data_IF_535467129678
#
_entry.id   IF_535467129678
#
_cell.length_a   1.000
_cell.length_b   1.000
_cell.length_c   1.000
_cell.angle_alpha   90.00
_cell.angle_beta   90.00
_cell.angle_gamma   90.00
#
_symmetry.space_group_name_H-M   'P 1'
#
loop_
_entity.id
_entity.type
_entity.pdbx_description
1 polymer ?
#
# COMPACT_ATOMS: atom_id res chain seq x y z
N UNK A 1 47.34 -15.43 58.64
CA UNK A 1 47.21 -15.21 57.20
C UNK A 1 46.59 -15.36 56.47
N UNK A 2 47.21 -16.27 55.73
CA UNK A 2 46.73 -17.46 54.89
C UNK A 2 45.19 -18.18 54.51
N UNK A 3 44.62 -18.19 56.06
CA UNK A 3 43.26 -18.71 55.89
C UNK A 3 42.18 -17.71 55.20
N UNK A 4 42.23 -16.22 56.10
CA UNK A 4 41.25 -15.07 55.36
C UNK A 4 41.72 -14.91 54.11
N UNK A 5 43.00 -15.32 53.84
CA UNK A 5 43.49 -14.89 52.16
C UNK A 5 42.55 -15.99 51.11
N UNK A 6 42.15 -17.20 51.79
CA UNK A 6 41.78 -18.28 51.06
C UNK A 6 40.14 -17.88 51.27
N UNK A 7 39.84 -17.28 52.36
CA UNK A 7 38.05 -16.90 52.07
C UNK A 7 37.39 -15.97 51.29
N UNK A 8 38.43 -14.99 51.19
CA UNK A 8 38.31 -13.82 50.45
C UNK A 8 38.69 -14.04 48.84
N UNK A 9 39.29 -14.78 48.86
CA UNK A 9 39.81 -15.82 47.24
C UNK A 9 38.09 -16.16 47.09
N UNK A 10 37.41 -17.16 47.56
CA UNK A 10 36.19 -18.07 47.52
C UNK A 10 35.33 -17.51 47.68
N UNK A 11 35.14 -16.10 47.61
CA UNK A 11 34.03 -15.31 48.07
C UNK A 11 34.27 -14.62 46.59
N UNK A 12 35.24 -14.19 46.39
CA UNK A 12 35.54 -13.07 45.35
C UNK A 12 34.75 -14.32 43.81
N UNK A 13 35.37 -15.62 43.42
CA UNK A 13 34.88 -16.37 42.56
C UNK A 13 33.42 -16.63 42.81
N UNK A 14 32.85 -16.55 43.46
CA UNK A 14 31.50 -16.88 44.00
C UNK A 14 30.89 -15.41 43.03
N UNK A 15 31.21 -14.01 43.04
CA UNK A 15 30.57 -12.71 42.82
C UNK A 15 31.12 -13.26 41.70
N UNK A 16 32.05 -13.44 40.73
CA UNK A 16 32.51 -13.40 39.36
C UNK A 16 31.63 -14.08 38.71
N UNK A 17 31.43 -15.55 39.46
CA UNK A 17 30.34 -16.66 38.67
C UNK A 17 29.04 -16.05 38.60
N UNK A 18 28.32 -15.53 39.66
CA UNK A 18 27.30 -15.22 39.74
C UNK A 18 27.03 -13.72 38.51
N UNK A 19 27.92 -12.52 38.43
CA UNK A 19 28.20 -11.90 37.84
C UNK A 19 28.35 -12.16 35.81
N UNK A 20 28.85 -12.99 35.86
CA UNK A 20 29.30 -13.99 34.70
C UNK A 20 27.72 -14.19 34.39
N UNK A 21 26.98 -15.48 34.98
CA UNK A 21 25.62 -15.60 35.06
C UNK A 21 24.60 -14.48 34.62
N UNK A 22 24.77 -13.49 35.29
CA UNK A 22 23.38 -12.15 35.18
C UNK A 22 23.97 -11.81 33.41
N UNK A 23 25.63 -11.41 33.35
CA UNK A 23 25.61 -11.09 31.98
C UNK A 23 25.25 -11.80 30.80
N UNK A 24 25.53 -13.27 30.85
CA UNK A 24 25.06 -13.93 30.09
C UNK A 24 23.69 -13.90 29.85
N UNK A 25 22.70 -14.01 30.61
CA UNK A 25 20.87 -14.09 30.74
C UNK A 25 20.98 -12.69 30.23
N UNK A 26 21.52 -11.41 30.76
CA UNK A 26 21.06 -10.26 30.05
C UNK A 26 21.59 -9.89 28.30
N UNK A 27 22.48 -10.28 28.30
CA UNK A 27 23.02 -10.33 26.62
C UNK A 27 21.99 -11.43 25.54
N UNK A 28 21.73 -12.50 26.39
CA UNK A 28 21.06 -13.36 25.80
C UNK A 28 18.82 -12.71 25.48
N UNK A 29 18.40 -12.19 26.59
CA UNK A 29 17.58 -11.43 26.40
C UNK A 29 17.40 -10.43 25.73
N UNK A 30 18.41 -9.53 25.70
CA UNK A 30 18.75 -8.75 24.90
C UNK A 30 18.38 -8.56 23.34
N UNK A 31 19.44 -9.88 22.82
CA UNK A 31 19.11 -10.41 21.67
C UNK A 31 17.66 -10.79 21.16
N UNK A 32 16.78 -11.63 21.50
CA UNK A 32 15.95 -11.85 21.66
C UNK A 32 14.73 -10.73 21.59
N UNK A 33 14.98 -10.00 22.94
CA UNK A 33 14.25 -9.01 22.70
C UNK A 33 13.68 -8.09 21.63
N UNK A 34 15.05 -7.73 21.06
CA UNK A 34 15.65 -6.62 19.59
C UNK A 34 14.88 -7.96 18.54
N UNK A 35 14.58 -8.66 17.85
CA UNK A 35 14.19 -9.29 17.28
C UNK A 35 12.70 -9.10 17.36
N UNK A 36 12.64 -9.08 18.43
CA UNK A 36 10.66 -8.89 18.71
C UNK A 36 10.30 -7.80 18.51
N UNK A 37 10.95 -6.74 18.78
CA UNK A 37 10.75 -5.75 18.31
C UNK A 37 10.71 -5.20 17.02
N UNK A 38 11.79 -5.59 16.30
CA UNK A 38 11.93 -5.49 14.97
C UNK A 38 10.77 -6.16 14.20
N UNK A 39 10.13 -7.10 14.61
CA UNK A 39 9.29 -7.90 14.08
C UNK A 39 7.72 -7.51 14.36
N UNK A 40 7.54 -7.09 15.56
CA UNK A 40 6.36 -6.34 16.41
C UNK A 40 6.21 -4.78 15.10
N UNK A 41 7.56 -4.17 15.06
CA UNK A 41 7.42 -2.88 14.31
C UNK A 41 7.10 -3.35 12.74
N UNK A 42 7.60 -4.07 12.36
CA UNK A 42 7.63 -4.89 10.56
C UNK A 42 5.62 -5.27 10.74
N UNK A 43 5.16 -6.00 11.68
CA UNK A 43 3.87 -6.66 11.59
C UNK A 43 2.96 -4.96 11.85
N UNK A 44 3.30 -4.00 12.56
CA UNK A 44 2.05 -3.15 12.84
C UNK A 44 2.42 -2.19 11.74
N UNK A 45 3.80 -1.93 10.82
CA UNK A 45 3.74 -1.59 9.24
C UNK A 45 2.72 -1.96 8.91
N UNK A 46 3.40 -2.92 8.51
CA UNK A 46 1.55 -3.67 7.86
C UNK A 46 0.82 -3.75 7.55
N UNK A 47 0.39 -3.83 9.06
CA UNK A 47 -0.94 -3.99 9.41
C UNK A 47 -1.66 -2.33 9.05
N UNK A 48 -0.58 -1.62 9.13
CA UNK A 48 -0.73 0.34 9.36
C UNK A 48 -1.33 0.43 7.70
N UNK A 49 -0.39 0.06 6.78
CA UNK A 49 -0.66 -0.21 4.73
C UNK A 49 -1.65 -0.40 4.80
N UNK A 50 -1.61 -1.69 5.19
CA UNK A 50 -3.35 -2.72 4.94
C UNK A 50 -4.44 -1.92 4.80
N UNK A 51 -4.46 -1.45 6.35
CA UNK A 51 -5.49 -0.91 7.05
C UNK A 51 -5.72 0.54 6.30
N UNK A 52 -4.89 1.29 5.42
CA UNK A 52 -4.95 2.48 5.09
C UNK A 52 -5.67 2.11 3.71
N UNK A 53 -4.92 1.37 2.77
CA UNK A 53 -5.01 1.25 1.87
C UNK A 53 -6.76 -0.07 1.56
N UNK A 54 -7.03 -0.46 2.45
CA UNK A 54 -8.50 -0.72 2.51
C UNK A 54 -9.54 0.28 2.75
N UNK A 55 -9.16 0.99 3.53
CA UNK A 55 -9.82 2.54 3.59
C UNK A 55 -9.91 3.25 2.65
N UNK A 56 -8.94 3.02 1.70
CA UNK A 56 -9.12 3.83 0.48
C UNK A 56 -9.34 3.29 -0.34
N UNK A 57 -9.47 1.55 -0.95
CA UNK A 57 -9.89 1.11 -1.41
C UNK A 57 -11.72 1.09 -1.11
N UNK A 58 -11.97 0.61 0.25
CA UNK A 58 -13.26 1.31 -0.26
C UNK A 58 -14.02 2.85 -0.09
N UNK A 59 -13.38 3.54 -0.05
CA UNK A 59 -13.90 5.12 0.22
C UNK A 59 -14.07 5.13 -1.44
N UNK A 60 -12.91 4.79 -2.55
CA UNK A 60 -12.65 5.18 -4.07
C UNK A 60 -14.20 4.17 -4.47
N UNK A 61 -13.91 2.78 -4.19
CA UNK A 61 -15.16 1.90 -4.52
C UNK A 61 -16.50 2.07 -4.86
N UNK A 62 -16.97 3.17 -3.27
CA UNK A 62 -18.18 3.66 -3.24
C UNK A 62 -18.40 4.96 -4.23
N UNK A 63 -17.01 5.60 -4.64
CA UNK A 63 -17.41 6.79 -5.17
C UNK A 63 -17.51 6.16 -6.86
N UNK A 64 -16.87 5.51 -7.36
CA UNK A 64 -16.76 4.57 -8.28
C UNK A 64 -18.16 3.99 -8.93
N UNK A 65 -18.43 3.48 -8.11
CA UNK A 65 -19.91 2.64 -7.54
C UNK A 65 -21.15 3.73 -7.84
N UNK A 66 -20.77 5.08 -7.37
CA UNK A 66 -21.76 6.26 -7.62
C UNK A 66 -21.67 6.75 -8.89
N UNK A 67 -20.64 7.01 -9.05
CA UNK A 67 -20.33 7.19 -10.65
C UNK A 67 -21.04 6.35 -11.58
N UNK A 68 -20.57 5.12 -11.89
CA UNK A 68 -21.39 4.25 -12.64
C UNK A 68 -23.03 4.37 -12.63
N UNK A 69 -23.41 4.51 -11.50
CA UNK A 69 -24.99 4.46 -11.33
C UNK A 69 -25.78 5.97 -11.71
N UNK A 70 -25.09 6.65 -11.45
CA UNK A 70 -25.56 8.58 -11.47
C UNK A 70 -25.26 8.59 -13.12
N UNK A 71 -24.36 8.10 -13.75
CA UNK A 71 -23.93 8.69 -14.80
C UNK A 71 -23.94 7.38 -16.15
N UNK A 72 -24.95 6.86 -15.93
CA UNK A 72 -25.68 6.19 -16.92
C UNK A 72 -25.14 5.98 -18.64
N UNK A 73 -25.00 7.97 -18.60
CA UNK A 73 -24.57 8.40 -20.08
C UNK A 73 -22.89 7.78 -19.94
N UNK A 74 -22.20 8.52 -19.19
CA UNK A 74 -20.53 7.82 -19.47
C UNK A 74 -20.54 6.49 -19.35
N UNK A 75 -21.28 5.64 -19.28
CA UNK A 75 -21.32 3.58 -19.21
C UNK A 75 -21.39 3.69 -20.54
N UNK A 76 -22.89 4.16 -21.03
CA UNK A 76 -22.93 3.92 -22.20
C UNK A 76 -21.84 4.48 -23.73
N UNK A 77 -21.35 5.59 -23.40
CA UNK A 77 -20.03 6.21 -24.18
C UNK A 77 -19.11 5.38 -24.01
N UNK A 78 -19.16 5.19 -22.82
CA UNK A 78 -18.07 3.77 -22.94
C UNK A 78 -18.32 2.27 -23.25
N UNK A 79 -19.47 1.67 -23.50
CA UNK A 79 -19.83 0.82 -24.77
C UNK A 79 -19.63 1.07 -25.65
N UNK A 80 -20.19 2.22 -26.05
CA UNK A 80 -19.95 3.04 -27.90
C UNK A 80 -18.74 3.38 -28.24
N UNK A 81 -17.77 2.32 -27.44
CA UNK A 81 -16.59 3.20 -27.79
C UNK A 81 -16.37 4.59 -28.10
N UNK A 82 -17.07 5.28 -27.49
CA UNK A 82 -16.96 6.87 -28.08
C UNK A 82 -15.90 8.21 -27.28
N UNK A 83 -14.48 7.20 -27.67
CA UNK A 83 -13.66 7.43 -26.90
C UNK A 83 -13.36 9.49 -26.63
N UNK A 84 -13.73 10.52 -27.76
CA UNK A 84 -13.85 11.90 -27.80
C UNK A 84 -14.67 12.50 -26.81
N UNK A 85 -16.38 11.61 -27.15
CA UNK A 85 -17.26 11.81 -25.89
C UNK A 85 -16.66 11.88 -24.61
N UNK A 86 -16.74 10.35 -24.48
CA UNK A 86 -16.30 10.08 -23.46
C UNK A 86 -15.39 10.64 -22.35
N UNK A 87 -14.04 11.01 -23.10
CA UNK A 87 -13.21 11.81 -22.32
C UNK A 87 -13.98 13.64 -22.02
N UNK A 88 -14.34 14.15 -22.69
CA UNK A 88 -15.47 15.16 -22.58
C UNK A 88 -16.35 15.13 -21.45
N UNK A 89 -17.25 14.19 -21.18
CA UNK A 89 -17.78 13.38 -20.21
C UNK A 89 -17.49 13.00 -19.08
N UNK A 90 -16.32 12.75 -18.95
CA UNK A 90 -15.80 12.42 -17.70
C UNK A 90 -14.33 13.47 -17.06
N UNK A 91 -14.24 14.05 -17.93
CA UNK A 91 -12.99 15.16 -17.55
C UNK A 91 -13.34 16.29 -16.41
N UNK A 92 -14.84 16.95 -16.48
CA UNK A 92 -15.16 17.13 -14.93
C UNK A 92 -15.35 15.89 -13.89
N UNK A 93 -15.81 14.95 -14.00
CA UNK A 93 -15.50 14.08 -12.48
C UNK A 93 -14.21 13.71 -12.15
N UNK A 94 -13.32 13.79 -13.08
CA UNK A 94 -11.93 13.77 -12.70
C UNK A 94 -11.29 15.31 -12.10
N UNK A 95 -11.64 16.07 -12.59
CA UNK A 95 -11.34 17.29 -12.27
C UNK A 95 -12.16 17.48 -10.64
N UNK A 96 -12.82 17.56 -10.32
CA UNK A 96 -13.53 17.30 -8.60
C UNK A 96 -13.27 16.15 -8.31
N UNK A 97 -12.81 14.81 -8.37
CA UNK A 97 -12.25 13.85 -7.53
C UNK A 97 -10.86 14.80 -7.09
N UNK A 98 -9.93 14.91 -8.44
CA UNK A 98 -8.78 15.31 -7.68
C UNK A 98 -9.08 16.79 -6.78
N UNK A 99 -9.70 17.48 -7.15
CA UNK A 99 -10.49 18.54 -5.98
C UNK A 99 -10.36 18.27 -4.45
N UNK A 100 -11.18 16.74 -4.50
CA UNK A 100 -11.65 16.39 -3.38
C UNK A 100 -10.39 15.41 -2.68
N UNK A 101 -9.22 15.37 -3.45
CA UNK A 101 -8.02 14.55 -3.18
C UNK A 101 -7.17 14.75 -3.87
N UNK A 102 -6.10 15.28 -3.33
CA UNK A 102 -4.81 15.78 -4.16
C UNK A 102 -4.35 14.50 -4.57
N UNK A 103 -3.94 13.43 -3.76
CA UNK A 103 -3.30 12.16 -3.99
C UNK A 103 -4.22 11.73 -5.28
N UNK A 104 -5.38 12.00 -5.83
CA UNK A 104 -5.79 11.08 -6.92
C UNK A 104 -5.11 11.40 -8.13
N UNK A 105 -4.35 10.88 -8.68
CA UNK A 105 -3.63 10.88 -9.71
C UNK A 105 -3.87 10.54 -11.29
N UNK A 106 -5.01 9.54 -11.37
CA UNK A 106 -5.12 9.28 -12.86
C UNK A 106 -6.66 8.19 -12.56
N UNK A 107 -7.30 8.49 -13.83
CA UNK A 107 -8.59 7.72 -14.22
C UNK A 107 -8.14 6.72 -15.19
N UNK A 108 -8.65 5.65 -15.56
CA UNK A 108 -8.28 4.19 -16.51
C UNK A 108 -9.84 3.64 -16.68
N UNK A 109 -9.48 3.31 -18.03
CA UNK A 109 -10.86 2.80 -18.88
C UNK A 109 -10.36 1.52 -19.22
N UNK A 110 -10.83 0.18 -18.87
CA UNK A 110 -10.03 -0.57 -19.42
C UNK A 110 -11.24 -1.57 -20.00
N UNK A 111 -11.06 -1.86 -21.34
CA UNK A 111 -11.66 -2.98 -22.29
C UNK A 111 -11.24 -4.57 -21.19
N UNK A 112 -12.37 -5.27 -22.16
CA UNK A 112 -12.20 -6.76 -21.63
C UNK A 112 -11.33 -7.63 -22.10
N UNK A 113 -10.69 -6.96 -22.73
CA UNK A 113 -8.83 -7.53 -23.51
C UNK A 113 -7.98 -6.86 -22.80
N UNK A 114 -8.14 -6.27 -21.78
CA UNK A 114 -7.32 -5.55 -20.54
C UNK A 114 -6.36 -4.76 -20.97
N UNK A 115 -6.66 -4.29 -22.53
CA UNK A 115 -6.13 -3.08 -23.48
C UNK A 115 -6.52 -1.48 -22.56
N UNK A 116 -6.08 -0.48 -22.31
CA UNK A 116 -6.51 0.52 -21.58
C UNK A 116 -6.85 1.31 -22.78
N UNK A 117 -8.15 1.72 -23.03
CA UNK A 117 -9.06 2.40 -23.90
C UNK A 117 -9.21 4.17 -23.31
N UNK A 118 -9.13 4.54 -22.22
CA UNK A 118 -8.86 6.01 -22.18
C UNK A 118 -8.00 6.07 -21.09
N UNK A 119 -6.76 6.85 -20.37
CA UNK A 119 -6.46 7.20 -19.21
C UNK A 119 -6.82 8.93 -18.97
N UNK A 120 -6.52 9.32 -18.34
CA UNK A 120 -6.56 10.71 -17.83
C UNK A 120 -6.00 11.10 -16.40
N UNK A 121 -5.08 11.64 -16.84
CA UNK A 121 -3.58 11.98 -15.58
C UNK A 121 -3.30 13.14 -15.16
N UNK A 122 -3.86 14.78 -16.13
CA UNK A 122 -3.72 15.43 -15.99
C UNK A 122 -5.10 16.47 -16.07
N UNK A 123 -5.12 17.58 -15.36
CA UNK A 123 -6.47 18.47 -15.44
C UNK A 123 -6.05 19.32 -16.55
N UNK A 124 -5.65 19.27 -17.40
CA UNK A 124 -6.10 19.89 -18.65
C UNK A 124 -4.93 18.91 -20.15
N UNK A 125 -5.23 17.84 -19.89
CA UNK A 125 -4.69 16.56 -20.82
C UNK A 125 -5.33 17.19 -21.86
N UNK A 126 -4.79 17.40 -23.30
CA UNK A 126 -5.59 17.04 -24.79
C UNK A 126 -5.59 15.83 -25.07
N UNK A 127 -6.58 15.65 -25.70
CA UNK A 127 -7.07 13.98 -26.12
C UNK A 127 -5.53 13.41 -27.12
N UNK A 128 -4.58 14.02 -27.55
CA UNK A 128 -3.48 13.63 -28.15
C UNK A 128 -2.23 12.82 -27.26
N UNK A 129 -2.27 12.90 -25.89
CA UNK A 129 -1.15 12.27 -25.06
C UNK A 129 -1.81 10.83 -24.61
N UNK A 130 -2.22 10.46 -24.90
CA UNK A 130 -2.67 8.80 -24.30
C UNK A 130 -1.48 8.16 -25.35
N UNK A 131 -0.61 8.10 -24.37
CA UNK A 131 0.80 7.09 -25.02
C UNK A 131 0.00 5.66 -24.81
N UNK A 132 0.10 4.28 -25.08
CA UNK A 132 -0.01 2.93 -25.02
C UNK A 132 0.96 2.69 -23.54
N UNK A 133 0.05 2.34 -22.58
CA UNK A 133 0.53 1.64 -21.37
C UNK A 133 0.25 0.08 -21.59
N UNK A 134 1.32 -0.73 -21.28
CA UNK A 134 1.09 -2.43 -20.61
C UNK A 134 -0.33 -2.74 -20.37
N UNK A 135 -0.97 -3.54 -20.84
CA UNK A 135 -1.59 -4.58 -19.84
C UNK A 135 -1.80 -4.57 -18.36
N UNK A 136 -2.92 -4.37 -18.22
CA UNK A 136 -3.30 -4.27 -16.59
C UNK A 136 -3.15 -5.59 -16.08
N UNK A 137 -2.21 -5.82 -15.36
CA UNK A 137 -1.86 -7.55 -15.37
C UNK A 137 -3.10 -8.20 -14.41
N UNK A 138 -3.11 -7.79 -13.56
CA UNK A 138 -4.23 -8.55 -12.73
C UNK A 138 -5.98 -7.64 -12.25
N UNK A 139 -6.63 -8.09 -12.16
CA UNK A 139 -7.81 -7.74 -11.79
C UNK A 139 -9.35 -7.99 -12.78
N UNK A 140 -8.79 -8.19 -14.05
CA UNK A 140 -10.09 -8.14 -15.30
C UNK A 140 -10.24 -9.41 -15.64
N UNK A 141 -10.76 -10.39 -14.94
CA UNK A 141 -11.61 -11.55 -15.50
C UNK A 141 -12.70 -11.87 -15.14
N UNK A 142 -13.51 -11.51 -15.69
CA UNK A 142 -15.24 -11.98 -15.80
C UNK A 142 -16.16 -10.51 -16.20
N UNK A 143 -17.12 -10.42 -16.55
CA UNK A 143 -18.32 -9.41 -17.24
C UNK A 143 -18.60 -8.61 -16.13
N UNK A 144 -17.97 -8.66 -15.01
CA UNK A 144 -18.38 -7.79 -13.61
C UNK A 144 -17.37 -6.09 -13.84
N UNK A 145 -17.77 -5.35 -13.30
CA UNK A 145 -17.03 -4.12 -13.44
C UNK A 145 -16.49 -4.56 -12.11
N UNK A 146 -14.87 -3.94 -12.03
CA UNK A 146 -13.81 -4.53 -10.80
C UNK A 146 -13.48 -2.73 -10.49
N UNK A 147 -13.21 -2.15 -9.23
CA UNK A 147 -12.15 -1.12 -9.26
C UNK A 147 -11.19 -1.30 -8.26
N UNK A 148 -10.14 -1.52 -8.42
CA UNK A 148 -8.64 -1.41 -7.61
C UNK A 148 -7.75 -0.63 -7.46
N UNK A 149 -6.85 -0.96 -6.83
CA UNK A 149 -5.35 -0.42 -6.79
C UNK A 149 -5.03 -1.03 -7.54
N UNK A 150 -3.91 -0.10 -8.42
CA UNK A 150 -2.85 -0.59 -9.46
C UNK A 150 -1.69 -0.63 -8.37
N UNK A 151 -0.70 -2.04 -8.11
CA UNK A 151 0.46 -1.78 -7.42
C UNK A 151 1.45 -1.16 -8.63
N UNK A 152 1.31 -0.21 -9.06
CA UNK A 152 2.34 0.32 -9.77
C UNK A 152 3.78 0.20 -9.45
N UNK A 153 4.72 -0.29 -10.43
CA UNK A 153 6.08 -0.89 -10.40
C UNK A 153 7.18 0.53 -10.14
N UNK A 154 6.56 1.14 -8.73
CA UNK A 154 7.17 1.99 -8.21
C UNK A 154 8.18 1.43 -7.11
N UNK A 155 9.52 0.27 -7.70
CA UNK A 155 10.43 -0.04 -6.80
C UNK A 155 10.61 1.39 -5.86
N UNK A 156 11.14 0.66 -4.38
CA UNK A 156 11.77 1.43 -3.94
C UNK A 156 12.85 2.37 -4.09
#
# INVERSE_FOLDING_TARGET
MQIRTKTILSMLIVILALFGCYLYIFIHQQQENRQLIIDNNKIRARTLIATVADRLNQQYRGRIQGLIYSRRDIVQLFAGRERTRLFKAILPVFKQLRREDEYFSHLNFILPDNSLFLQIDKPGQNEERCACFSKVTDGVSGPRMASGFEDDCYGL
#
